data_IF_390238074056
#
_entry.id   IF_390238074056
#
_cell.length_a   1.000
_cell.length_b   1.000
_cell.length_c   1.000
_cell.angle_alpha   90.00
_cell.angle_beta   90.00
_cell.angle_gamma   90.00
#
_symmetry.space_group_name_H-M   'P 1'
#
loop_
_entity.id
_entity.type
_entity.pdbx_description
1 polymer ?
#
# COMPACT_ATOMS: atom_id res chain seq x y z
N UNK A 1 -3.47 15.01 12.15
CA UNK A 1 -2.83 14.76 10.51
C UNK A 1 -4.03 14.34 9.93
N UNK A 2 -4.18 14.58 8.19
CA UNK A 2 -5.08 14.24 7.32
C UNK A 2 -4.70 14.05 6.14
N UNK A 3 -5.18 13.00 5.61
CA UNK A 3 -4.99 12.62 4.69
C UNK A 3 -6.13 13.04 3.18
N UNK A 4 -5.84 14.25 2.42
CA UNK A 4 -6.55 14.99 1.98
C UNK A 4 -6.67 14.83 0.11
N UNK A 5 -7.04 14.03 -1.22
CA UNK A 5 -7.00 14.24 -2.31
C UNK A 5 -6.69 15.67 -2.71
N UNK A 6 -5.83 15.53 -3.83
CA UNK A 6 -5.42 17.46 -4.38
C UNK A 6 -6.71 17.89 -4.71
N UNK A 7 -7.35 16.88 -5.26
CA UNK A 7 -8.59 17.94 -6.16
C UNK A 7 -9.31 18.39 -4.78
N UNK A 8 -9.86 18.29 -3.62
CA UNK A 8 -9.96 18.79 -2.29
C UNK A 8 -9.25 20.01 -1.61
N UNK A 9 -7.82 19.98 -2.09
CA UNK A 9 -7.14 20.82 -1.22
C UNK A 9 -7.04 21.93 -1.25
N UNK A 10 -7.34 22.88 -0.15
CA UNK A 10 -7.83 24.34 -0.27
C UNK A 10 -6.46 25.12 0.14
N UNK A 11 -6.12 26.30 -0.51
CA UNK A 11 -5.42 27.65 -0.26
C UNK A 11 -5.26 27.59 1.58
N UNK A 12 -3.79 27.84 1.91
CA UNK A 12 -3.82 27.93 3.74
C UNK A 12 -3.85 26.63 4.56
N UNK A 13 -3.95 25.38 3.54
CA UNK A 13 -3.45 24.10 4.42
C UNK A 13 -1.96 24.11 4.76
N UNK A 14 -1.50 23.51 5.96
CA UNK A 14 -0.52 23.35 6.37
C UNK A 14 0.59 21.87 5.77
N UNK A 15 1.12 21.42 5.19
CA UNK A 15 1.79 20.39 4.89
C UNK A 15 1.88 20.18 6.22
N UNK A 16 1.80 18.38 6.27
CA UNK A 16 2.01 17.73 7.20
C UNK A 16 3.46 16.63 7.54
N UNK A 17 3.62 16.68 6.00
CA UNK A 17 4.62 15.60 5.78
C UNK A 17 5.29 16.35 4.75
N UNK A 18 6.69 16.01 4.18
CA UNK A 18 7.74 16.80 2.68
C UNK A 18 7.29 16.39 1.82
N UNK A 19 6.85 16.49 0.38
CA UNK A 19 6.73 16.56 -0.53
C UNK A 19 7.44 16.13 -1.14
N UNK A 20 7.96 15.19 -1.78
CA UNK A 20 8.79 14.76 -3.32
C UNK A 20 8.27 14.57 -4.58
N UNK A 21 8.77 14.88 -5.70
CA UNK A 21 8.93 14.15 -7.16
C UNK A 21 9.48 13.21 -7.28
N UNK A 22 8.92 12.50 -8.45
CA UNK A 22 9.54 11.51 -8.95
C UNK A 22 10.94 10.92 -8.93
N UNK A 23 11.74 12.22 -9.15
CA UNK A 23 13.00 12.06 -8.53
C UNK A 23 13.66 12.10 -7.12
N UNK A 24 12.95 12.39 -6.27
CA UNK A 24 13.16 12.36 -4.93
C UNK A 24 13.46 13.62 -4.66
N UNK A 25 13.29 15.03 -5.49
CA UNK A 25 13.57 16.46 -4.93
C UNK A 25 12.70 16.42 -4.35
N UNK A 26 12.77 17.24 -3.31
CA UNK A 26 11.84 18.11 -2.54
C UNK A 26 11.45 19.09 -3.25
N UNK A 27 10.01 18.99 -3.07
CA UNK A 27 9.00 19.62 -3.70
C UNK A 27 8.86 21.06 -2.56
N UNK A 28 7.78 20.83 -1.50
CA UNK A 28 7.25 21.13 -0.30
C UNK A 28 7.54 20.62 1.00
N UNK A 29 8.05 21.48 1.51
CA UNK A 29 8.51 20.96 3.32
C UNK A 29 7.47 20.47 4.27
N UNK A 30 7.38 19.99 5.16
CA UNK A 30 6.53 20.05 6.16
C UNK A 30 6.41 21.09 6.66
N UNK A 31 4.95 21.07 7.13
CA UNK A 31 4.81 22.69 8.20
C UNK A 31 4.95 23.92 7.09
N UNK A 32 4.90 23.73 6.02
CA UNK A 32 4.75 25.21 4.95
C UNK A 32 2.89 25.24 4.52
N UNK A 33 2.67 26.52 4.69
CA UNK A 33 1.38 27.09 4.42
C UNK A 33 1.32 26.71 2.82
N UNK A 34 0.60 25.73 2.19
CA UNK A 34 0.11 25.70 1.06
C UNK A 34 -0.38 27.34 0.21
N UNK A 35 0.12 27.41 -0.86
CA UNK A 35 -0.19 28.52 -1.46
C UNK A 35 -0.70 28.16 -3.20
N UNK A 36 -1.09 28.98 -3.90
CA UNK A 36 -1.42 28.32 -5.19
C UNK A 36 -0.32 28.01 -6.03
N UNK A 37 0.88 28.70 -6.33
CA UNK A 37 2.31 28.13 -6.39
C UNK A 37 2.53 26.74 -6.36
N UNK A 38 2.36 26.78 -5.41
CA UNK A 38 2.43 25.08 -4.63
C UNK A 38 1.39 24.49 -4.89
N UNK A 39 0.05 24.68 -4.69
CA UNK A 39 -0.88 23.58 -5.78
C UNK A 39 -0.58 23.52 -7.07
N UNK A 40 -0.14 24.58 -7.70
CA UNK A 40 0.13 24.17 -9.10
C UNK A 40 1.42 23.43 -9.13
N UNK A 41 2.39 23.32 -8.54
CA UNK A 41 3.50 22.79 -8.48
C UNK A 41 3.17 21.30 -8.22
N UNK A 42 1.89 20.75 -7.57
CA UNK A 42 1.80 19.25 -6.84
C UNK A 42 0.80 18.71 -8.06
N UNK A 43 -0.22 19.58 -9.35
CA UNK A 43 -0.60 19.01 -9.92
C UNK A 43 0.65 18.73 -10.94
N UNK A 44 1.74 19.87 -10.94
CA UNK A 44 2.57 19.12 -12.52
C UNK A 44 2.96 18.51 -11.67
N UNK A 45 3.10 17.80 -10.79
CA UNK A 45 4.09 16.70 -10.38
C UNK A 45 3.32 15.31 -10.31
N UNK A 46 2.01 15.31 -10.78
CA UNK A 46 0.81 14.33 -10.44
C UNK A 46 0.65 13.52 -9.26
N UNK A 47 1.11 14.76 -8.68
CA UNK A 47 0.91 14.41 -6.59
C UNK A 47 -0.94 13.68 -6.67
N UNK A 48 -1.10 13.13 -5.98
CA UNK A 48 -2.50 12.83 -5.99
C UNK A 48 -2.90 13.36 -4.59
N UNK A 49 -2.55 12.70 -3.21
CA UNK A 49 -2.73 13.26 -2.06
C UNK A 49 -1.94 13.88 -1.52
N UNK A 50 -2.35 14.32 -0.83
CA UNK A 50 -1.31 15.31 0.97
C UNK A 50 -1.66 15.07 1.83
N UNK A 51 -0.64 15.52 2.79
CA UNK A 51 -0.85 15.06 3.98
C UNK A 51 -0.70 16.68 4.91
N UNK A 52 -2.39 16.68 5.74
CA UNK A 52 -2.32 18.64 6.13
C UNK A 52 -2.59 18.06 7.73
N UNK A 53 -1.80 19.23 8.34
CA UNK A 53 -2.26 19.71 9.78
C UNK A 53 -3.17 19.58 10.23
N UNK A 54 -4.08 19.55 11.24
CA UNK A 54 -5.24 19.80 11.89
C UNK A 54 -5.15 20.85 12.79
N UNK A 55 -5.11 22.24 12.63
CA UNK A 55 -4.84 23.60 13.25
C UNK A 55 -5.38 22.51 15.04
N UNK A 56 -6.00 21.59 15.36
CA UNK A 56 -6.41 21.85 16.52
C UNK A 56 -5.66 20.42 17.59
N UNK A 57 -4.82 19.54 16.74
CA UNK A 57 -3.83 18.82 16.75
C UNK A 57 -2.39 18.41 16.70
N UNK A 58 -1.08 17.78 17.35
CA UNK A 58 -0.09 17.93 17.17
C UNK A 58 0.12 16.22 17.30
N UNK A 59 -0.79 15.68 16.84
CA UNK A 59 -0.64 14.54 16.46
C UNK A 59 0.36 13.88 15.18
N UNK A 60 1.25 13.27 15.42
CA UNK A 60 2.20 12.73 14.12
C UNK A 60 1.58 11.66 14.07
N UNK A 61 1.10 11.14 12.83
CA UNK A 61 0.87 9.48 12.05
C UNK A 61 2.48 9.71 11.99
N UNK A 62 3.04 8.51 12.68
CA UNK A 62 4.37 7.61 12.40
C UNK A 62 4.15 6.77 11.23
N UNK A 63 4.75 6.82 10.22
CA UNK A 63 4.84 5.82 9.47
C UNK A 63 5.61 4.51 10.09
N UNK A 64 5.15 3.65 9.74
CA UNK A 64 5.83 2.01 10.46
C UNK A 64 7.20 2.30 10.04
N UNK A 65 7.68 2.90 8.76
CA UNK A 65 9.20 2.66 8.27
C UNK A 65 9.62 3.92 8.00
N UNK A 66 10.66 4.69 8.38
CA UNK A 66 11.02 6.05 8.03
C UNK A 66 10.74 6.90 6.17
N UNK A 67 10.49 7.80 6.39
CA UNK A 67 10.11 8.46 5.45
C UNK A 67 11.40 8.71 4.14
N UNK A 68 12.61 8.40 4.73
CA UNK A 68 14.12 8.42 4.13
C UNK A 68 14.04 6.94 3.48
N UNK A 69 14.11 6.07 4.00
CA UNK A 69 13.97 4.23 3.69
C UNK A 69 13.16 3.89 2.36
N UNK A 70 11.89 4.97 2.86
CA UNK A 70 10.91 4.32 1.95
C UNK A 70 11.08 4.77 0.98
N UNK A 71 11.74 5.80 0.52
CA UNK A 71 12.32 6.66 -0.72
C UNK A 71 13.34 6.29 -0.96
N UNK A 72 14.69 5.89 -0.46
CA UNK A 72 15.95 4.85 -0.61
C UNK A 72 15.39 3.79 -1.87
N UNK A 73 14.18 2.85 -0.95
CA UNK A 73 13.78 1.64 -1.68
C UNK A 73 12.83 2.12 -3.22
N UNK A 74 12.50 2.94 -2.91
CA UNK A 74 11.83 3.37 -4.59
C UNK A 74 12.23 3.36 -5.59
N UNK A 75 13.72 4.11 -5.30
CA UNK A 75 14.82 4.73 -6.04
C UNK A 75 15.94 3.58 -6.31
N UNK A 76 16.30 2.56 -5.75
CA UNK A 76 17.10 1.16 -6.07
C UNK A 76 16.16 0.54 -6.45
N UNK A 77 14.99 -0.13 -6.64
CA UNK A 77 14.05 -0.67 -7.52
C UNK A 77 13.97 -0.20 -8.70
N UNK A 78 13.57 1.32 -8.68
CA UNK A 78 13.77 1.89 -10.07
C UNK A 78 14.97 1.84 -10.49
N UNK A 79 15.94 2.13 -9.70
CA UNK A 79 17.66 1.88 -10.94
C UNK A 79 17.75 -0.02 -11.24
N UNK A 80 17.54 -0.55 -9.85
CA UNK A 80 17.38 -1.93 -10.83
C UNK A 80 16.63 -2.42 -11.57
N UNK A 81 15.48 -2.19 -11.80
CA UNK A 81 14.55 -2.45 -12.86
C UNK A 81 14.42 -2.17 -14.25
N UNK A 82 15.33 -0.60 -14.09
CA UNK A 82 15.79 0.20 -15.21
C UNK A 82 16.74 -0.58 -15.98
N UNK A 83 18.08 -1.04 -15.14
CA UNK A 83 19.05 -2.02 -15.73
C UNK A 83 18.81 -3.06 -15.95
N UNK A 84 18.03 -4.13 -15.11
CA UNK A 84 17.17 -5.31 -15.60
C UNK A 84 16.53 -5.20 -17.23
N UNK A 85 15.74 -4.13 -17.29
CA UNK A 85 14.99 -4.42 -18.77
C UNK A 85 15.69 -3.35 -19.82
N UNK A 86 17.40 -3.06 -19.73
CA UNK A 86 18.14 -2.76 -20.51
C UNK A 86 18.77 -4.00 -20.85
N UNK A 87 18.36 -5.37 -21.79
CA UNK A 87 18.90 -6.01 -22.52
C UNK A 87 19.95 -6.41 -23.34
N UNK A 88 21.41 -5.51 -22.54
CA UNK A 88 22.41 -5.38 -23.24
C UNK A 88 23.01 -6.84 -23.26
N UNK A 89 24.06 -7.74 -23.77
CA UNK A 89 24.72 -8.90 -23.34
C UNK A 89 25.38 -8.68 -22.31
N UNK A 90 26.17 -7.76 -21.87
CA UNK A 90 26.59 -7.02 -20.25
C UNK A 90 25.87 -7.27 -19.13
N UNK A 91 24.45 -7.24 -19.59
CA UNK A 91 23.23 -7.32 -18.65
C UNK A 91 22.68 -8.07 -17.78
N UNK A 92 23.44 -9.19 -18.92
CA UNK A 92 22.87 -10.54 -18.37
C UNK A 92 23.96 -11.47 -17.22
N UNK A 93 24.94 -10.45 -16.95
CA UNK A 93 25.98 -11.32 -15.69
C UNK A 93 25.30 -11.16 -14.45
N UNK A 94 25.09 -12.66 -14.15
CA UNK A 94 24.93 -13.08 -12.59
C UNK A 94 25.42 -12.36 -11.71
N UNK A 95 26.88 -12.14 -11.65
CA UNK A 95 27.50 -11.54 -10.88
C UNK A 95 27.10 -10.16 -10.46
N UNK A 96 26.93 -9.43 -11.86
CA UNK A 96 26.27 -7.85 -11.68
C UNK A 96 24.80 -8.06 -10.85
N UNK A 97 23.93 -9.03 -11.28
CA UNK A 97 22.42 -8.95 -10.63
C UNK A 97 22.70 -9.46 -9.82
N UNK A 98 23.24 -9.90 -9.17
CA UNK A 98 23.46 -10.63 -7.55
C UNK A 98 24.00 -9.00 -6.38
N UNK A 99 24.83 -8.29 -7.10
CA UNK A 99 25.04 -7.22 -6.53
C UNK A 99 23.78 -6.24 -6.45
N UNK A 100 22.64 -6.37 -6.96
CA UNK A 100 21.67 -5.46 -7.13
C UNK A 100 20.42 -6.41 -6.22
N UNK A 101 20.32 -7.89 -5.92
CA UNK A 101 19.55 -8.41 -4.92
C UNK A 101 20.32 -8.30 -3.82
N UNK A 102 22.16 -7.86 -3.67
CA UNK A 102 22.14 -7.93 -2.06
C UNK A 102 21.86 -6.52 -1.71
N UNK A 103 21.86 -5.22 -2.57
CA UNK A 103 20.99 -4.11 -2.69
C UNK A 103 19.78 -4.29 -1.67
N UNK A 104 18.77 -4.63 -2.60
CA UNK A 104 17.86 -5.00 -1.95
C UNK A 104 17.35 -6.19 -0.98
N UNK A 105 18.03 -7.01 -0.86
CA UNK A 105 18.16 -7.48 0.50
C UNK A 105 18.62 -6.77 1.66
N UNK A 106 19.85 -5.90 1.48
CA UNK A 106 20.12 -5.12 2.43
C UNK A 106 18.86 -4.18 3.07
N UNK A 107 18.40 -3.77 1.84
CA UNK A 107 16.84 -2.63 2.60
C UNK A 107 15.77 -3.64 3.10
N UNK A 108 15.86 -4.69 2.79
CA UNK A 108 14.60 -5.41 2.81
C UNK A 108 15.35 -5.65 4.80
N UNK A 109 16.60 -5.92 5.18
CA UNK A 109 17.07 -6.00 6.47
C UNK A 109 16.70 -4.61 7.18
N UNK A 110 16.99 -3.42 6.59
CA UNK A 110 16.62 -2.22 7.43
C UNK A 110 15.10 -1.87 7.41
N UNK A 111 14.16 -2.21 6.48
CA UNK A 111 13.29 -2.30 6.70
C UNK A 111 12.51 -3.70 8.14
N UNK A 112 12.89 -4.63 7.81
CA UNK A 112 13.09 -5.73 8.50
C UNK A 112 13.17 -5.23 10.45
N UNK A 113 14.37 -4.33 10.87
CA UNK A 113 14.94 -3.56 11.61
C UNK A 113 14.06 -2.51 12.19
N UNK A 114 13.70 -1.51 11.89
CA UNK A 114 12.69 -0.38 11.72
C UNK A 114 11.63 -0.75 12.04
N UNK A 115 10.51 -2.10 11.53
CA UNK A 115 9.35 -2.78 12.08
C UNK A 115 9.63 -3.26 13.12
N UNK A 116 10.95 -4.00 13.55
CA UNK A 116 10.83 -4.90 14.96
C UNK A 116 11.07 -3.38 16.01
N UNK A 117 11.55 -2.69 15.53
CA UNK A 117 12.13 -1.65 16.91
C UNK A 117 10.33 -1.09 17.11
N UNK A 118 9.33 -1.26 16.26
CA UNK A 118 8.20 -0.47 17.22
C UNK A 118 7.31 -1.45 17.95
N UNK A 119 6.63 -0.42 18.87
CA UNK A 119 5.71 -1.70 19.85
C UNK A 119 4.50 -1.65 19.61
N UNK A 120 3.86 -1.35 18.27
CA UNK A 120 3.17 -1.72 17.46
C UNK A 120 2.82 -1.80 16.08
N UNK A 121 2.43 -2.42 15.43
CA UNK A 121 2.21 -2.38 13.87
C UNK A 121 0.55 -2.74 13.41
N UNK A 122 1.02 -1.47 12.49
CA UNK A 122 -0.37 -1.69 11.91
C UNK A 122 -0.31 -1.50 10.55
N UNK A 123 -1.29 -1.53 9.75
CA UNK A 123 -1.46 -1.70 8.13
C UNK A 123 -2.61 -0.06 7.85
N UNK A 124 -1.80 0.88 7.97
CA UNK A 124 -2.04 2.25 7.53
C UNK A 124 -1.30 2.85 6.43
N UNK A 125 -2.59 3.45 5.37
CA UNK A 125 -1.83 3.68 4.16
C UNK A 125 -1.68 5.22 4.44
N UNK A 126 0.20 5.22 4.55
CA UNK A 126 0.66 6.47 4.78
C UNK A 126 1.69 6.52 3.87
N UNK A 127 1.81 6.72 2.21
CA UNK A 127 2.25 7.34 1.17
C UNK A 127 1.68 8.62 0.43
N UNK A 128 2.61 9.25 -0.05
CA UNK A 128 2.81 10.11 -1.09
C UNK A 128 2.78 9.64 -2.49
N UNK A 129 1.94 9.55 -3.07
CA UNK A 129 2.10 9.07 -4.32
C UNK A 129 1.99 9.97 -5.69
N UNK A 130 2.97 9.57 -6.44
CA UNK A 130 3.03 10.23 -7.63
C UNK A 130 3.18 9.22 -8.67
N UNK A 131 2.86 9.49 -10.09
CA UNK A 131 2.52 8.74 -11.07
C UNK A 131 3.12 8.23 -11.66
N UNK A 132 5.07 8.13 -11.40
CA UNK A 132 5.76 8.10 -12.56
C UNK A 132 6.46 6.77 -11.18
N UNK A 133 6.44 6.74 -10.32
CA UNK A 133 7.08 5.77 -9.37
C UNK A 133 6.03 4.95 -9.07
N UNK A 134 4.71 5.19 -9.09
CA UNK A 134 3.36 4.47 -8.50
C UNK A 134 3.68 2.66 -8.43
N UNK A 135 4.50 2.16 -9.23
CA UNK A 135 4.42 0.48 -9.41
C UNK A 135 6.12 0.40 -8.33
N UNK A 136 7.20 1.45 -8.39
CA UNK A 136 7.88 1.18 -7.26
C UNK A 136 7.53 1.48 -6.24
N UNK A 137 6.79 2.17 -5.90
CA UNK A 137 5.43 2.74 -4.36
C UNK A 137 5.03 0.95 -3.76
N UNK A 138 4.28 0.64 -4.64
CA UNK A 138 3.44 -0.20 -4.51
C UNK A 138 4.13 -1.61 -4.12
N UNK A 139 5.21 -1.85 -4.71
CA UNK A 139 6.40 -3.04 -4.02
C UNK A 139 6.64 -2.67 -2.81
N UNK A 140 7.14 -1.74 -2.41
CA UNK A 140 7.93 -0.99 -1.29
C UNK A 140 6.68 -1.67 -0.45
N UNK A 141 5.70 -0.83 -0.87
CA UNK A 141 4.40 -0.66 0.01
C UNK A 141 3.66 -2.81 0.22
N UNK A 142 3.66 -3.05 -0.56
CA UNK A 142 3.49 -4.56 -0.51
C UNK A 142 4.43 -5.58 0.59
N UNK A 143 5.84 -4.92 0.43
CA UNK A 143 6.73 -5.44 1.16
C UNK A 143 6.62 -5.22 2.62
N UNK A 144 6.78 -4.04 2.59
CA UNK A 144 6.51 -3.48 4.22
C UNK A 144 4.86 -3.91 5.26
N UNK A 145 3.87 -4.16 4.46
CA UNK A 145 2.78 -4.49 4.88
C UNK A 145 2.82 -6.71 5.11
N UNK A 146 3.27 -6.63 4.07
CA UNK A 146 3.75 -8.47 3.96
C UNK A 146 4.28 -8.58 5.28
N UNK A 147 5.60 -7.89 5.35
CA UNK A 147 6.35 -8.11 6.56
C UNK A 147 5.51 -7.74 7.86
N UNK A 148 4.80 -7.11 8.13
CA UNK A 148 4.04 -6.84 9.29
C UNK A 148 3.11 -7.82 9.34
N UNK A 149 2.56 -8.35 8.60
CA UNK A 149 2.18 -9.69 8.96
C UNK A 149 2.88 -10.97 8.80
N UNK A 150 4.09 -10.78 8.39
CA UNK A 150 5.23 -12.29 8.74
C UNK A 150 5.03 -12.12 10.04
N UNK A 151 6.06 -10.94 10.70
CA UNK A 151 6.10 -10.77 12.21
C UNK A 151 4.58 -11.05 13.12
N UNK A 152 3.33 -10.85 12.58
CA UNK A 152 2.43 -11.24 13.57
C UNK A 152 1.89 -12.98 13.49
N UNK A 153 2.49 -13.29 11.66
CA UNK A 153 2.61 -15.11 11.87
C UNK A 153 4.01 -15.60 12.52
N UNK A 154 4.77 -14.75 13.37
CA UNK A 154 5.54 -15.06 14.69
C UNK A 154 7.04 -15.75 13.09
N UNK A 155 6.70 -15.17 12.30
CA UNK A 155 8.17 -15.59 11.57
C UNK A 155 9.41 -15.01 12.00
N UNK A 156 10.62 -16.14 11.86
CA UNK A 156 12.07 -15.96 12.25
C UNK A 156 12.40 -15.15 11.04
N UNK A 157 13.61 -14.28 11.39
CA UNK A 157 14.62 -13.27 10.70
C UNK A 157 14.51 -14.05 8.98
N UNK A 158 14.58 -15.24 9.03
CA UNK A 158 15.44 -15.59 7.39
C UNK A 158 13.98 -15.80 6.91
N UNK A 159 12.62 -16.20 7.15
CA UNK A 159 11.57 -16.32 6.81
C UNK A 159 10.91 -14.93 6.78
N UNK A 160 11.64 -13.96 7.48
CA UNK A 160 10.83 -12.55 6.90
C UNK A 160 11.96 -11.88 5.77
N UNK A 161 13.35 -12.70 5.71
CA UNK A 161 13.80 -11.84 4.55
C UNK A 161 13.56 -12.60 3.44
N UNK A 162 13.02 -13.70 3.09
CA UNK A 162 12.62 -14.36 2.21
C UNK A 162 11.26 -13.63 1.47
N UNK A 163 10.42 -13.29 2.69
CA UNK A 163 9.25 -12.87 2.02
C UNK A 163 8.98 -11.35 1.60
N UNK A 164 10.20 -10.62 2.58
CA UNK A 164 10.15 -9.13 2.36
C UNK A 164 10.81 -9.23 0.70
N UNK A 165 11.87 -10.23 0.45
CA UNK A 165 12.80 -10.21 -0.99
C UNK A 165 11.24 -10.31 -1.89
N UNK A 166 10.58 -11.17 -1.75
CA UNK A 166 9.75 -11.88 -2.77
C UNK A 166 8.65 -10.80 -2.74
N UNK A 167 7.91 -10.37 -1.88
CA UNK A 167 6.99 -9.45 -1.89
C UNK A 167 7.59 -8.06 -2.27
N UNK A 168 9.20 -7.56 -2.45
CA UNK A 168 9.61 -6.41 -2.62
C UNK A 168 9.65 -6.02 -4.52
N UNK A 169 9.98 -7.43 -4.74
CA UNK A 169 10.25 -8.08 -6.57
C UNK A 169 8.82 -8.43 -7.07
N UNK A 170 7.79 -8.81 -6.35
CA UNK A 170 6.99 -9.80 -7.15
C UNK A 170 6.49 -9.11 -8.37
N UNK A 171 6.63 -7.83 -8.58
CA UNK A 171 5.58 -7.23 -9.88
C UNK A 171 7.44 -6.91 -10.91
N UNK A 172 8.12 -7.11 -10.42
CA UNK A 172 9.63 -6.95 -11.41
C UNK A 172 9.35 -7.63 -12.67
N UNK A 173 8.76 -8.59 -12.95
CA UNK A 173 8.19 -8.67 -14.69
C UNK A 173 7.90 -7.62 -15.22
N UNK A 174 6.86 -6.16 -15.24
CA UNK A 174 6.23 -5.77 -15.59
C UNK A 174 7.57 -4.80 -16.84
N UNK A 175 8.92 -4.86 -15.73
CA UNK A 175 10.11 -4.17 -16.29
C UNK A 175 10.08 -4.76 -17.55
N UNK A 176 9.70 -5.96 -18.14
CA UNK A 176 10.05 -6.85 -19.45
C UNK A 176 8.71 -6.61 -20.41
N UNK A 177 7.52 -5.87 -20.13
CA UNK A 177 6.37 -5.53 -20.84
C UNK A 177 6.44 -4.84 -21.55
N UNK A 178 5.58 -4.34 -22.81
CA UNK A 178 5.95 -3.60 -23.36
C UNK A 178 5.03 -2.42 -23.32
N UNK A 179 5.93 -0.81 -22.80
CA UNK A 179 5.76 0.26 -22.30
C UNK A 179 4.22 0.79 -22.79
N UNK A 180 4.01 0.38 -23.94
CA UNK A 180 2.63 0.99 -24.71
C UNK A 180 1.43 0.82 -23.66
N UNK A 181 1.68 -0.67 -23.69
CA UNK A 181 0.81 -1.20 -22.51
C UNK A 181 0.86 -0.74 -21.21
N UNK A 182 1.64 -0.93 -20.49
CA UNK A 182 1.95 -0.18 -19.13
C UNK A 182 1.71 0.84 -18.54
N UNK A 183 1.77 1.86 -19.87
CA UNK A 183 1.73 3.42 -19.60
C UNK A 183 0.45 3.62 -20.16
N UNK A 184 -0.58 2.90 -20.56
CA UNK A 184 -1.65 3.29 -21.20
C UNK A 184 -3.08 3.67 -20.55
N UNK A 185 -3.55 4.83 -21.02
CA UNK A 185 -4.03 5.92 -20.20
C UNK A 185 -5.38 5.11 -20.44
N UNK A 186 -5.89 4.23 -21.33
CA UNK A 186 -7.07 3.72 -21.76
C UNK A 186 -7.57 2.40 -20.87
N UNK A 187 -8.70 1.83 -20.67
CA UNK A 187 -8.71 0.47 -20.68
C UNK A 187 -8.06 -0.26 -21.42
N UNK A 188 -7.41 -1.54 -20.82
CA UNK A 188 -6.61 -2.63 -21.76
C UNK A 188 -7.83 -3.11 -22.32
N UNK A 189 -7.65 -3.91 -23.46
CA UNK A 189 -8.18 -4.96 -23.84
C UNK A 189 -7.88 -6.46 -23.95
N UNK A 190 -8.49 -7.38 -23.95
CA UNK A 190 -8.41 -8.34 -23.68
C UNK A 190 -6.91 -9.12 -23.78
N UNK A 191 -6.92 -9.02 -24.91
CA UNK A 191 -5.29 -9.39 -25.47
C UNK A 191 -4.18 -8.65 -24.59
N UNK A 192 -4.29 -7.32 -24.00
CA UNK A 192 -3.60 -6.74 -23.13
C UNK A 192 -3.74 -6.99 -22.25
N UNK A 193 -4.65 -7.81 -21.24
CA UNK A 193 -4.66 -8.23 -20.09
C UNK A 193 -4.16 -9.39 -20.09
N UNK A 194 -4.16 -10.21 -21.30
CA UNK A 194 -3.68 -11.85 -21.00
C UNK A 194 -1.67 -11.59 -20.71
N UNK A 195 -1.29 -10.31 -21.52
CA UNK A 195 0.17 -9.57 -21.83
C UNK A 195 0.64 -9.30 -20.39
N UNK A 196 -0.44 -8.53 -20.00
CA UNK A 196 0.13 -7.89 -18.53
C UNK A 196 0.32 -9.33 -17.10
N UNK A 197 -0.88 -10.30 -17.64
CA UNK A 197 -0.67 -11.55 -16.72
C UNK A 197 0.87 -12.16 -16.65
N UNK A 198 1.25 -12.09 -17.77
CA UNK A 198 2.50 -12.78 -18.11
C UNK A 198 3.99 -12.09 -17.41
N UNK A 199 4.06 -10.95 -16.49
CA UNK A 199 4.58 -10.48 -15.54
C UNK A 199 4.74 -11.22 -14.62
N UNK A 200 4.59 -12.01 -13.96
CA UNK A 200 4.76 -12.97 -12.72
C UNK A 200 5.84 -13.99 -13.19
N UNK A 201 5.56 -14.66 -14.46
CA UNK A 201 6.04 -15.53 -15.42
C UNK A 201 7.93 -14.71 -15.60
N UNK A 202 7.87 -13.50 -16.54
CA UNK A 202 8.55 -12.82 -17.13
C UNK A 202 9.62 -13.12 -15.48
N UNK A 203 9.07 -12.17 -14.76
CA UNK A 203 9.59 -12.01 -13.63
C UNK A 203 10.34 -13.26 -13.00
N UNK A 204 10.12 -14.16 -12.56
CA UNK A 204 10.71 -15.43 -12.17
C UNK A 204 11.63 -16.02 -13.68
N UNK A 205 11.40 -16.03 -14.31
CA UNK A 205 11.95 -16.38 -15.43
C UNK A 205 13.46 -15.34 -15.32
N UNK A 206 13.62 -14.42 -15.59
CA UNK A 206 14.72 -13.21 -15.39
C UNK A 206 15.29 -13.75 -13.96
N UNK A 207 14.75 -13.47 -12.85
CA UNK A 207 15.78 -14.03 -11.47
C UNK A 207 15.87 -15.37 -11.58
N UNK A 208 15.32 -16.55 -11.97
CA UNK A 208 15.62 -17.76 -12.13
C UNK A 208 16.72 -17.85 -13.07
N UNK A 209 16.83 -17.77 -14.35
CA UNK A 209 18.29 -17.67 -15.34
C UNK A 209 19.15 -16.71 -14.99
N UNK A 210 19.09 -15.37 -14.02
CA UNK A 210 20.21 -14.47 -14.06
C UNK A 210 20.66 -13.99 -12.52
N UNK A 211 20.29 -14.73 -11.92
CA UNK A 211 20.78 -14.74 -10.51
C UNK A 211 20.45 -15.87 -9.47
N UNK A 212 21.28 -15.82 -8.34
CA UNK A 212 21.52 -16.89 -7.09
C UNK A 212 20.00 -16.93 -6.66
N UNK A 213 18.81 -15.85 -6.60
CA UNK A 213 17.92 -16.14 -5.70
C UNK A 213 17.31 -17.44 -6.00
N UNK A 214 16.95 -17.80 -4.20
CA UNK A 214 16.19 -18.80 -3.89
C UNK A 214 14.97 -19.65 -4.34
N UNK A 215 14.72 -20.65 -4.22
CA UNK A 215 13.24 -21.20 -4.79
C UNK A 215 12.29 -20.44 -3.96
N UNK A 216 12.59 -20.33 -2.63
CA UNK A 216 11.52 -20.00 -1.63
C UNK A 216 11.20 -18.79 -1.84
N UNK A 217 11.86 -17.56 -2.56
CA UNK A 217 11.58 -16.14 -2.81
C UNK A 217 11.12 -16.08 -4.69
N UNK A 218 11.48 -17.00 -5.19
CA UNK A 218 11.39 -16.81 -6.88
C UNK A 218 10.03 -17.92 -7.19
N UNK A 219 9.21 -18.63 -6.16
CA UNK A 219 7.59 -19.29 -6.14
C UNK A 219 7.09 -18.16 -5.84
N UNK A 220 6.72 -17.47 -4.72
CA UNK A 220 5.77 -16.08 -4.49
C UNK A 220 5.98 -15.42 -5.88
N UNK A 221 7.37 -14.71 -5.96
CA UNK A 221 6.91 -13.96 -7.43
C UNK A 221 5.90 -14.44 -8.94
N UNK A 222 6.10 -16.02 -8.84
CA UNK A 222 5.48 -16.60 -9.58
C UNK A 222 4.15 -16.96 -9.37
N UNK A 223 3.34 -17.09 -8.58
CA UNK A 223 2.45 -17.51 -7.87
C UNK A 223 1.56 -16.56 -7.08
N UNK A 224 1.72 -15.27 -6.96
CA UNK A 224 1.04 -14.10 -6.18
C UNK A 224 -0.30 -13.96 -6.49
N UNK A 225 -0.16 -14.31 -7.97
CA UNK A 225 -1.63 -13.99 -8.59
C UNK A 225 -2.62 -15.78 -8.48
N UNK A 226 -1.87 -16.80 -7.97
CA UNK A 226 -3.15 -17.63 -7.76
C UNK A 226 -3.72 -17.78 -6.57
N UNK A 227 -5.25 -17.60 -6.81
CA UNK A 227 -6.28 -18.54 -5.91
C UNK A 227 -6.04 -19.17 -5.37
N UNK A 228 -6.71 -19.56 -4.16
CA UNK A 228 -6.77 -20.99 -3.25
C UNK A 228 -8.36 -21.72 -3.71
N UNK A 229 -8.93 -21.08 -4.52
CA UNK A 229 -10.06 -22.20 -5.40
C UNK A 229 -9.18 -22.51 -7.00
N UNK A 230 -8.17 -21.55 -7.34
CA UNK A 230 -7.26 -22.43 -8.69
C UNK A 230 -8.12 -21.84 -10.01
N UNK A 231 -8.82 -20.26 -9.28
CA UNK A 231 -9.44 -19.88 -10.68
C UNK A 231 -8.12 -18.59 -11.02
N UNK A 232 -6.73 -18.36 -10.64
CA UNK A 232 -5.97 -17.68 -10.52
C UNK A 232 -5.14 -18.13 -11.79
N UNK A 233 -3.92 -17.09 -12.02
CA UNK A 233 -2.67 -17.54 -12.54
C UNK A 233 -1.60 -17.38 -12.60
N UNK A 234 -0.13 -17.73 -12.73
CA UNK A 234 -0.39 -18.63 -14.22
C UNK A 234 -0.24 -19.99 -14.45
N UNK A 235 -0.86 -20.83 -12.78
CA UNK A 235 -0.86 -22.20 -13.15
C UNK A 235 -2.26 -22.83 -12.68
N UNK A 236 -2.96 -21.90 -12.12
CA UNK A 236 -4.70 -22.87 -11.59
C UNK A 236 -3.98 -23.34 -10.12
N UNK A 237 -2.79 -23.49 -9.45
CA UNK A 237 -2.83 -24.62 -8.57
C UNK A 237 -4.41 -24.10 -7.20
N UNK A 238 -3.95 -24.60 -6.46
CA UNK A 238 -4.96 -24.84 -5.25
C UNK A 238 -4.69 -24.80 -4.34
N UNK A 239 -5.41 -24.10 -2.70
CA UNK A 239 -4.92 -24.23 -1.67
C UNK A 239 -3.64 -24.66 -1.17
N UNK A 240 -3.57 -25.68 -0.70
CA UNK A 240 -2.17 -25.57 -0.12
C UNK A 240 -0.63 -26.08 -1.02
N UNK A 241 -1.10 -26.29 -2.19
CA UNK A 241 0.16 -26.32 -3.54
C UNK A 241 0.61 -24.54 -3.44
N UNK A 242 -0.17 -23.70 -3.02
CA UNK A 242 0.08 -22.22 -3.51
C UNK A 242 1.30 -22.34 -1.71
N UNK A 243 2.34 -21.45 -2.04
CA UNK A 243 3.73 -21.15 -1.03
C UNK A 243 2.40 -19.98 -0.29
N UNK A 244 2.73 -20.03 1.30
CA UNK A 244 1.94 -18.96 2.23
C UNK A 244 2.30 -18.05 1.71
N UNK A 245 3.91 -17.56 1.17
CA UNK A 245 4.21 -16.01 1.11
C UNK A 245 3.39 -15.84 -0.03
N UNK A 246 2.98 -16.51 -1.26
CA UNK A 246 2.13 -16.27 -2.26
C UNK A 246 1.13 -15.52 -1.76
N UNK A 247 0.47 -16.44 -1.17
CA UNK A 247 -0.88 -15.90 -0.31
C UNK A 247 -0.84 -14.62 0.13
N UNK A 248 0.29 -14.36 1.27
CA UNK A 248 -0.27 -12.67 1.88
C UNK A 248 0.41 -11.94 0.84
N UNK A 249 0.71 -12.35 -0.16
CA UNK A 249 1.29 -11.27 -1.16
C UNK A 249 0.38 -11.07 -1.94
N UNK A 250 -0.31 -11.96 -2.21
CA UNK A 250 -1.79 -11.58 -3.58
C UNK A 250 -2.97 -10.74 -2.38
N UNK A 251 -2.84 -10.99 -1.00
CA UNK A 251 -3.94 -10.23 -0.24
C UNK A 251 -3.45 -8.99 -0.24
N UNK A 252 -2.20 -8.46 -0.06
CA UNK A 252 -1.77 -7.36 -0.23
C UNK A 252 -1.48 -6.61 -0.59
N UNK A 253 -0.96 -7.25 -2.20
CA UNK A 253 -1.07 -6.48 -3.78
C UNK A 253 -2.44 -5.93 -4.24
N UNK A 254 -3.59 -6.97 -3.67
CA UNK A 254 -5.11 -6.91 -4.22
C UNK A 254 -5.65 -5.58 -3.55
N UNK A 255 -5.15 -5.68 -1.81
CA UNK A 255 -5.34 -4.13 -0.93
C UNK A 255 -4.90 -3.27 -1.13
N UNK A 256 -3.73 -2.98 -1.82
CA UNK A 256 -2.70 -2.00 -2.44
C UNK A 256 -3.60 -1.13 -3.48
N UNK A 257 -3.89 -2.09 -4.77
CA UNK A 257 -4.32 -1.85 -5.74
C UNK A 257 -6.01 -1.12 -5.52
N UNK A 258 -5.78 -1.74 -5.01
CA UNK A 258 -7.63 -1.28 -4.66
C UNK A 258 -7.39 0.12 -3.71
N UNK A 259 -6.80 0.38 -2.45
CA UNK A 259 -6.84 1.62 -2.09
C UNK A 259 -6.34 2.55 -2.95
N UNK A 260 -5.45 2.34 -4.29
CA UNK A 260 -4.79 3.50 -4.81
C UNK A 260 -5.55 3.74 -6.05
N UNK A 261 -6.88 2.58 -6.56
CA UNK A 261 -6.96 2.82 -7.98
C UNK A 261 -8.26 4.51 -7.78
N UNK A 262 -8.02 5.20 -8.65
CA UNK A 262 -8.99 6.22 -8.87
C UNK A 262 -10.26 6.12 -8.69
N UNK A 263 -11.01 4.87 -9.18
CA UNK A 263 -12.61 4.24 -8.75
C UNK A 263 -12.67 4.67 -7.29
N UNK A 264 -11.80 4.12 -6.76
CA UNK A 264 -12.37 3.72 -5.06
C UNK A 264 -11.70 5.77 -4.52
N UNK A 265 -10.81 6.05 -5.11
CA UNK A 265 -10.57 7.58 -4.33
C UNK A 265 -11.56 9.08 -4.44
N UNK A 266 -12.60 8.04 -5.29
CA UNK A 266 -13.58 8.73 -6.28
C UNK A 266 -14.83 8.48 -4.99
N UNK A 267 -15.33 7.18 -4.83
CA UNK A 267 -16.63 6.90 -4.26
C UNK A 267 -16.93 5.93 -2.96
N UNK A 268 -15.37 5.15 -2.93
CA UNK A 268 -15.53 3.93 -2.11
C UNK A 268 -14.52 4.73 -0.45
N UNK A 269 -15.85 3.73 0.72
CA UNK A 269 -14.92 4.20 1.67
C UNK A 269 -13.89 2.85 1.79
N UNK A 270 -12.49 3.19 2.96
CA UNK A 270 -11.89 2.44 3.15
C UNK A 270 -11.98 0.92 3.66
N UNK A 271 -13.43 0.62 4.50
CA UNK A 271 -13.85 -0.21 5.16
C UNK A 271 -14.43 -1.25 4.05
N UNK A 272 -14.67 -0.55 2.74
CA UNK A 272 -15.30 -1.51 1.63
C UNK A 272 -14.87 -2.11 1.24
N UNK A 273 -13.08 -2.00 1.22
CA UNK A 273 -11.97 -2.51 0.72
C UNK A 273 -12.24 -3.75 1.39
N UNK A 274 -11.84 -3.69 2.70
CA UNK A 274 -11.79 -4.64 4.24
C UNK A 274 -13.03 -5.54 3.70
N UNK A 275 -13.94 -5.25 3.40
CA UNK A 275 -15.40 -6.07 2.75
C UNK A 275 -15.16 -6.92 1.41
N UNK A 276 -14.54 -6.16 0.40
CA UNK A 276 -14.16 -6.88 -0.77
C UNK A 276 -12.82 -8.09 -0.57
N UNK A 277 -12.31 -7.61 0.71
CA UNK A 277 -11.27 -8.48 0.39
C UNK A 277 -11.61 -10.02 1.28
N UNK A 278 -12.88 -9.97 2.70
CA UNK A 278 -14.08 -10.55 2.95
C UNK A 278 -14.14 -11.38 2.26
N UNK A 279 -15.02 -10.83 1.03
CA UNK A 279 -15.80 -11.60 0.45
C UNK A 279 -15.24 -12.42 -0.71
N UNK A 280 -13.78 -12.44 -0.72
CA UNK A 280 -12.77 -13.41 -1.49
C UNK A 280 -12.30 -14.31 -0.70
N UNK A 281 -12.93 -14.59 0.99
CA UNK A 281 -12.44 -15.81 1.48
C UNK A 281 -12.54 -16.73 0.87
N UNK A 282 -11.78 -18.24 0.69
CA UNK A 282 -11.89 -19.32 0.32
C UNK A 282 -12.06 -19.53 -1.18
N UNK A 283 -12.15 -18.00 -2.18
CA UNK A 283 -12.13 -18.32 -3.82
C UNK A 283 -10.48 -17.84 -3.74
N UNK A 284 -10.57 -16.20 -3.35
CA UNK A 284 -8.92 -15.97 -4.05
C UNK A 284 -8.04 -15.96 -2.69
N UNK A 285 -8.31 -16.04 -1.70
CA UNK A 285 -7.64 -15.63 -0.29
C UNK A 285 -7.40 -16.50 0.35
N UNK A 286 -6.62 -17.01 1.35
CA UNK A 286 -6.69 -17.71 2.49
C UNK A 286 -7.43 -17.17 3.88
N UNK A 287 -8.13 -17.68 4.22
CA UNK A 287 -8.60 -17.28 5.73
C UNK A 287 -7.52 -16.87 6.54
N UNK A 288 -6.94 -17.97 6.90
CA UNK A 288 -5.93 -17.54 7.98
C UNK A 288 -5.17 -16.06 7.70
N UNK A 289 -5.06 -15.68 6.49
CA UNK A 289 -3.87 -14.72 5.90
C UNK A 289 -5.09 -13.75 6.40
N UNK A 290 -6.26 -13.53 5.69
CA UNK A 290 -7.05 -12.48 5.88
C UNK A 290 -7.41 -11.91 7.38
N UNK A 291 -7.80 -13.23 8.55
CA UNK A 291 -7.66 -13.20 9.64
C UNK A 291 -7.02 -11.89 10.39
N UNK A 292 -4.97 -12.29 9.73
CA UNK A 292 -4.02 -11.59 10.36
C UNK A 292 -4.22 -10.25 9.75
N UNK A 293 -4.07 -10.16 8.27
CA UNK A 293 -4.44 -8.72 8.42
C UNK A 293 -5.20 -7.82 8.60
N UNK A 294 -6.60 -8.42 8.53
CA UNK A 294 -7.89 -7.71 9.25
C UNK A 294 -7.66 -6.77 10.42
N UNK A 295 -6.61 -7.95 11.22
CA UNK A 295 -6.60 -7.79 12.37
C UNK A 295 -5.56 -6.54 12.77
N UNK A 296 -5.00 -5.92 11.94
CA UNK A 296 -3.91 -5.12 11.26
C UNK A 296 -4.41 -3.89 11.21
N UNK A 297 -5.01 -3.92 10.09
CA UNK A 297 -5.42 -3.28 9.07
C UNK A 297 -6.34 -1.85 9.62
N UNK A 298 -5.91 -0.42 9.35
CA UNK A 298 -6.91 0.55 9.92
C UNK A 298 -7.13 1.62 8.55
N UNK A 299 -8.93 1.17 8.62
CA UNK A 299 -8.90 1.75 7.47
C UNK A 299 -9.17 3.41 7.58
N UNK A 300 -9.39 3.66 9.21
CA UNK A 300 -9.98 5.28 9.28
C UNK A 300 -8.88 5.57 10.37
N UNK A 301 -7.64 6.38 9.71
CA UNK A 301 -6.45 7.27 10.46
C UNK A 301 -7.34 8.28 11.77
N UNK A 302 -6.77 7.98 12.97
CA UNK A 302 -7.17 8.74 14.03
C UNK A 302 -7.19 10.33 13.32
N UNK A 303 -8.05 11.17 13.63
CA UNK A 303 -8.58 13.04 12.96
C UNK A 303 -9.03 12.60 11.59
N UNK A 304 -9.35 11.48 11.09
CA UNK A 304 -10.05 11.38 9.55
C UNK A 304 -11.96 12.03 10.46
N UNK A 305 -12.11 12.48 9.53
CA UNK A 305 -13.90 13.02 9.98
C UNK A 305 -14.58 12.36 8.70
N UNK A 306 -15.40 11.68 9.75
CA UNK A 306 -16.97 11.20 9.07
C UNK A 306 -18.00 11.49 8.91
N UNK A 307 -19.09 11.51 8.14
CA UNK A 307 -20.79 11.71 8.69
C UNK A 307 -21.09 9.78 8.64
N UNK A 308 -21.81 10.23 9.94
CA UNK A 308 -22.71 8.60 10.15
C UNK A 308 -23.95 8.76 9.84
N UNK A 309 -24.84 7.26 9.27
CA UNK A 309 -25.98 7.22 8.78
C UNK A 309 -27.46 8.08 9.49
N UNK A 310 -26.72 8.42 10.89
CA UNK A 310 -28.14 9.27 11.36
C UNK A 310 -27.69 10.96 11.29
N UNK A 311 -26.49 11.28 10.08
CA UNK A 311 -26.14 12.80 9.62
C UNK A 311 -25.53 13.28 10.80
N UNK A 312 -25.18 12.47 11.86
CA UNK A 312 -23.93 13.31 12.93
C UNK A 312 -22.34 13.27 11.89
N UNK A 313 -21.56 14.20 12.04
CA UNK A 313 -20.56 14.43 11.78
C UNK A 313 -19.42 14.57 13.00
N UNK A 314 -18.25 13.32 12.83
CA UNK A 314 -18.29 12.79 13.63
C UNK A 314 -16.51 12.92 13.38
N UNK A 315 -15.00 13.12 14.03
CA UNK A 315 -13.62 12.46 14.44
C UNK A 315 -13.27 11.00 14.84
N UNK A 316 -12.55 10.52 13.96
CA UNK A 316 -12.18 9.35 14.47
C UNK A 316 -10.92 9.49 15.32
N UNK A 317 -10.96 9.10 16.49
CA UNK A 317 -10.40 8.74 18.15
C UNK A 317 -9.37 7.66 17.95
N UNK A 318 -9.44 6.76 17.33
CA UNK A 318 -9.09 5.14 17.32
C UNK A 318 -9.51 4.30 16.71
N UNK A 319 -8.81 3.24 16.81
CA UNK A 319 -9.47 1.81 16.39
C UNK A 319 -9.57 0.79 17.60
N UNK A 320 -10.39 0.02 17.49
CA UNK A 320 -10.77 -1.15 18.52
C UNK A 320 -9.87 -2.65 17.85
N UNK A 321 -8.78 -2.96 18.58
CA UNK A 321 -8.76 -4.24 17.87
C UNK A 321 -9.60 -5.17 17.49
N UNK A 322 -9.32 -5.92 16.22
CA UNK A 322 -10.18 -6.54 15.76
C UNK A 322 -11.62 -5.77 15.17
N UNK A 323 -11.83 -4.95 15.59
CA UNK A 323 -13.08 -4.57 14.61
C UNK A 323 -12.84 -2.93 13.77
N UNK A 324 -11.98 -2.79 13.20
CA UNK A 324 -11.32 -2.13 12.14
C UNK A 324 -12.11 -1.14 11.81
N UNK A 325 -13.28 -1.81 10.91
CA UNK A 325 -14.07 -0.68 10.12
C UNK A 325 -15.42 -0.43 11.23
N UNK A 326 -15.31 -0.05 12.71
CA UNK A 326 -15.78 0.26 13.66
C UNK A 326 -15.12 1.22 14.60
N UNK A 327 -14.82 2.22 13.84
CA UNK A 327 -13.48 3.01 15.26
C UNK A 327 -14.36 3.44 16.32
N UNK A 328 -14.01 4.21 17.08
CA UNK A 328 -14.07 4.94 18.34
C UNK A 328 -14.39 6.42 17.57
N UNK A 329 -15.51 6.69 17.73
CA UNK A 329 -15.53 8.64 16.90
C UNK A 329 -15.91 9.53 18.72
N UNK A 330 -15.63 10.72 18.27
CA UNK A 330 -16.00 11.93 18.62
C UNK A 330 -16.91 12.76 17.68
N UNK A 331 -18.45 13.00 18.97
CA UNK A 331 -18.99 13.83 17.90
C UNK A 331 -18.52 15.40 17.71
N UNK A 332 -18.60 15.97 16.52
CA UNK A 332 -18.24 17.08 15.93
C UNK A 332 -19.31 18.13 15.86
N UNK A 333 -20.93 17.61 15.55
CA UNK A 333 -21.67 17.52 15.04
C UNK A 333 -22.82 17.15 14.59
N UNK A 334 -23.86 17.47 15.35
CA UNK A 334 -25.28 16.18 15.64
C UNK A 334 -26.46 17.40 15.84
N UNK A 335 -27.67 16.95 15.01
CA UNK A 335 -29.20 17.64 15.41
C UNK A 335 -28.75 17.60 16.74
N UNK A 336 -28.79 16.67 17.70
CA UNK A 336 -29.07 16.46 19.15
C UNK A 336 -27.50 17.41 19.73
N UNK A 337 -27.70 18.67 20.10
CA UNK A 337 -26.53 19.28 20.90
C UNK A 337 -25.95 18.62 22.00
N UNK A 338 -26.87 17.49 22.77
CA UNK A 338 -26.59 16.82 23.74
C UNK A 338 -25.26 15.65 23.53
N UNK A 339 -25.00 15.58 22.10
CA UNK A 339 -23.87 14.69 21.93
C UNK A 339 -22.56 15.25 21.18
N UNK A 340 -22.68 16.33 21.02
CA UNK A 340 -21.15 17.28 20.99
C UNK A 340 -20.29 16.87 22.16
N UNK A 341 -19.29 16.88 21.77
CA UNK A 341 -18.01 16.40 21.84
C UNK A 341 -18.33 14.93 23.61
N UNK A 342 -19.41 14.37 22.77
CA UNK A 342 -18.95 12.74 23.28
C UNK A 342 -18.57 11.71 21.97
N UNK A 343 -17.92 10.86 22.99
CA UNK A 343 -17.01 9.79 22.40
C UNK A 343 -18.12 8.53 22.60
N UNK A 344 -18.03 8.14 20.85
CA UNK A 344 -18.91 6.92 20.41
C UNK A 344 -17.64 5.65 20.21
N UNK A 345 -18.17 4.84 21.06
CA UNK A 345 -17.62 3.10 20.13
C UNK A 345 -18.75 2.89 19.42
N UNK A 346 -18.31 2.62 18.13
CA UNK A 346 -19.16 2.32 16.86
C UNK A 346 -19.48 1.22 17.02
N UNK A 347 -18.68 0.28 17.73
CA UNK A 347 -18.73 -1.34 17.72
C UNK A 347 -20.08 -1.56 18.84
N UNK A 348 -20.37 -0.55 19.46
CA UNK A 348 -21.27 -1.04 20.88
C UNK A 348 -22.73 -0.10 20.10
N UNK A 349 -22.69 0.15 18.80
CA UNK A 349 -23.77 0.79 18.38
C UNK A 349 -24.48 0.59 16.79
N UNK A 350 -24.33 -0.91 16.99
CA UNK A 350 -24.56 -1.70 15.59
C UNK A 350 -25.65 -0.76 14.42
N UNK A 351 -26.24 0.34 15.13
CA UNK A 351 -27.42 0.69 13.95
C UNK A 351 -27.07 1.98 13.49
N UNK A 352 -25.71 2.63 13.81
CA UNK A 352 -24.85 3.40 13.07
C UNK A 352 -24.19 2.75 12.21
N UNK A 353 -23.95 3.24 10.69
CA UNK A 353 -22.98 2.85 10.24
C UNK A 353 -22.04 4.55 9.65
N UNK A 354 -20.98 3.84 8.69
CA UNK A 354 -20.24 5.44 7.98
C UNK A 354 -20.61 5.47 6.78
N UNK A 355 -21.11 6.73 6.71
CA UNK A 355 -21.89 7.02 4.99
C UNK A 355 -20.78 7.86 4.30
N UNK A 356 -19.54 8.34 4.95
CA UNK A 356 -18.43 8.82 3.88
C UNK A 356 -17.50 9.89 4.69
N UNK A 357 -16.21 9.85 4.18
CA UNK A 357 -15.62 10.42 4.45
C UNK A 357 -15.83 12.07 4.56
N UNK A 358 -15.38 12.96 5.26
CA UNK A 358 -15.82 14.35 5.66
C UNK A 358 -13.84 15.03 5.24
N UNK A 359 -13.90 15.84 4.67
CA UNK A 359 -12.57 17.11 4.26
C UNK A 359 -12.34 18.21 4.78
N UNK A 360 -13.55 18.76 4.74
CA UNK A 360 -13.82 19.86 5.66
C UNK A 360 -15.15 20.03 6.46
N UNK A 361 -15.18 20.86 7.57
CA UNK A 361 -16.43 20.74 8.16
C UNK A 361 -16.95 21.96 7.05
#
# INVERSE_FOLDING_TARGET
MRRIPLRYLKENSITAMDIYNSSGKLLISKSMKIDKNMMELLHKNKIIYVYIMDESREDIIDDVISPELRREAVLELKKMSYEFSNLTSIKRDKEINNVYIEEILNLVNRIIDELLQKNSLTIEQIDIRDFENQYFQHSVNVAVVSLIIGIELNYDIDKLRRLGIAAILHDLGYAFLPKEIIYKSTKLSNDEEEVVKTHSEKGYNYLYLYTDVSRDVLFPILYHHEHVDGSGYPRGIKGNRINEYSKIIAIVDFYDKLVNSEVILQSDLPNNILERIMAHIGTAFDYKIVEVFYKKAIPFLKGTMLKLSNGDIVLVEGTINGFPSRPIVRVLQSDDNSKINKCINLVDVLNLSIDKIIYYL
#
